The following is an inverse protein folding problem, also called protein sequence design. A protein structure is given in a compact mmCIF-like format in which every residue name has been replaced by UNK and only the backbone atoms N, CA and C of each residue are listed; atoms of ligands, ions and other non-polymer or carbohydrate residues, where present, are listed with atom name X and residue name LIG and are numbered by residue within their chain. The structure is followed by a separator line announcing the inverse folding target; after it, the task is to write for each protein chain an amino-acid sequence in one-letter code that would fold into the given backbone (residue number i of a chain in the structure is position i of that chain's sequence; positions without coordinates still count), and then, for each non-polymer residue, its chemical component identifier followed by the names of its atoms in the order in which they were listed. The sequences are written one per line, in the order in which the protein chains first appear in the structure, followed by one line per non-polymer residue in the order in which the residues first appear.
data_IF_831049074489
#
_entry.id   IF_831049074489
#
_cell.length_a   1.000
_cell.length_b   1.000
_cell.length_c   1.000
_cell.angle_alpha   90.00
_cell.angle_beta   90.00
_cell.angle_gamma   90.00
#
_symmetry.space_group_name_H-M   'P 1'
#
loop_
_entity.id
_entity.type
_entity.pdbx_description
1 polymer ?
#
# COMPACT_ATOMS: atom_id res chain seq x y z
N UNK A 1 -18.28 -3.44 4.18
CA UNK A 1 -18.57 -3.93 3.44
C UNK A 1 -16.87 -5.14 3.65
N UNK A 2 -17.33 -6.46 3.89
CA UNK A 2 -16.23 -7.23 3.77
C UNK A 2 -14.92 -7.04 3.03
N UNK A 3 -13.59 -7.19 3.23
CA UNK A 3 -12.06 -7.25 2.69
C UNK A 3 -12.65 -8.50 1.27
N UNK A 4 -12.17 -8.55 -0.02
CA UNK A 4 -12.55 -9.38 -0.18
C UNK A 4 -10.56 -9.97 -0.53
N UNK A 5 -11.22 -11.54 -0.62
CA UNK A 5 -9.86 -12.23 -0.94
C UNK A 5 -8.50 -12.11 -1.40
N UNK A 6 -8.89 -11.37 -2.26
CA UNK A 6 -7.50 -10.83 -3.07
C UNK A 6 -7.31 -9.41 -2.40
N UNK A 7 -7.71 -8.51 -1.96
CA UNK A 7 -7.43 -7.17 -1.06
C UNK A 7 -6.34 -8.29 0.29
N UNK A 8 -6.81 -8.87 0.81
CA UNK A 8 -6.24 -10.11 1.72
C UNK A 8 -4.96 -10.69 1.44
N UNK A 9 -4.99 -11.81 0.70
CA UNK A 9 -3.64 -11.49 0.11
C UNK A 9 -2.81 -10.66 -0.47
N UNK A 10 -2.98 -9.72 -0.86
CA UNK A 10 -2.16 -8.19 -1.39
C UNK A 10 -1.54 -7.38 0.06
N UNK A 11 -2.67 -7.78 1.14
CA UNK A 11 -2.05 -7.03 2.19
C UNK A 11 -1.09 -8.06 2.65
N UNK A 12 -1.43 -9.43 2.86
CA UNK A 12 -0.38 -10.30 3.51
C UNK A 12 0.77 -10.47 2.55
N UNK A 13 0.89 -10.13 1.38
CA UNK A 13 2.28 -10.28 0.70
C UNK A 13 3.20 -8.85 0.73
N UNK A 14 2.24 -7.99 1.15
CA UNK A 14 3.30 -6.36 1.57
C UNK A 14 3.57 -6.48 2.79
N UNK A 15 2.91 -7.09 3.97
CA UNK A 15 3.01 -7.22 5.55
C UNK A 15 4.46 -8.17 5.28
N UNK A 16 4.24 -9.59 5.11
CA UNK A 16 5.39 -10.51 5.18
C UNK A 16 6.72 -9.39 4.08
N UNK A 17 6.65 -9.06 2.93
CA UNK A 17 7.71 -8.46 2.96
C UNK A 17 8.45 -7.38 3.29
N UNK A 18 7.44 -6.62 4.28
CA UNK A 18 8.16 -5.67 5.11
C UNK A 18 7.90 -5.93 6.64
N UNK A 19 8.16 -7.08 7.17
CA UNK A 19 8.11 -8.00 7.71
C UNK A 19 9.58 -7.84 8.90
N UNK A 20 10.83 -7.43 8.43
CA UNK A 20 11.80 -7.33 8.43
C UNK A 20 12.47 -6.42 9.93
N UNK A 21 13.71 -6.08 10.34
CA UNK A 21 13.95 -5.40 11.08
C UNK A 21 14.22 -4.14 10.65
N UNK A 22 14.57 -3.09 11.08
CA UNK A 22 14.25 -1.46 10.03
C UNK A 22 13.37 -1.00 9.85
N UNK A 23 12.70 -1.75 9.55
CA UNK A 23 11.04 -1.58 9.02
C UNK A 23 9.81 -1.67 9.63
N UNK A 24 8.75 -0.79 9.47
CA UNK A 24 7.86 -0.58 10.03
C UNK A 24 6.45 -0.38 8.60
N UNK A 25 6.02 -1.16 9.18
CA UNK A 25 4.70 -1.20 8.21
C UNK A 25 3.39 -1.10 8.89
N UNK A 26 2.31 0.05 8.24
CA UNK A 26 0.85 -0.13 8.92
C UNK A 26 0.31 0.23 7.68
N UNK A 27 -1.26 -0.44 7.62
CA UNK A 27 -2.38 -0.44 7.22
C UNK A 27 -3.35 0.91 7.65
N UNK A 28 -4.08 0.96 6.13
CA UNK A 28 -5.01 2.19 6.20
C UNK A 28 -4.62 3.01 7.25
N UNK A 29 -4.08 4.17 6.65
CA UNK A 29 -3.32 5.23 7.32
C UNK A 29 -3.78 6.52 6.85
N UNK A 30 -4.73 7.07 7.80
CA UNK A 30 -5.03 8.42 7.27
C UNK A 30 -4.10 9.24 7.70
N UNK A 31 -4.11 10.30 5.98
CA UNK A 31 -2.72 10.96 6.38
C UNK A 31 -3.54 12.68 7.15
N UNK A 32 -2.76 12.88 8.23
CA UNK A 32 -2.85 14.40 8.69
C UNK A 32 -4.20 14.26 9.57
N UNK A 33 -4.32 15.62 10.30
CA UNK A 33 -5.09 15.50 11.79
C UNK A 33 -6.29 15.75 10.71
N UNK A 34 -7.65 14.89 10.78
CA UNK A 34 -8.86 14.99 9.99
C UNK A 34 -8.96 14.80 8.71
N UNK A 35 -7.91 14.35 8.11
CA UNK A 35 -7.43 13.78 6.84
C UNK A 35 -8.78 13.32 6.06
N UNK A 36 -9.09 13.54 5.00
CA UNK A 36 -9.16 12.69 4.02
C UNK A 36 -8.83 11.64 3.07
N UNK A 37 -7.26 11.28 2.97
CA UNK A 37 -6.54 11.05 2.62
C UNK A 37 -6.27 9.34 3.09
N UNK A 38 -6.42 8.48 2.97
CA UNK A 38 -5.75 7.22 3.47
C UNK A 38 -4.73 6.22 2.32
N UNK A 39 -4.00 6.13 2.92
CA UNK A 39 -2.94 4.83 2.08
C UNK A 39 -3.21 3.53 2.64
N UNK A 40 -3.33 2.57 1.48
CA UNK A 40 -3.73 1.34 2.13
C UNK A 40 -2.54 0.54 2.70
N UNK A 41 -1.43 0.69 2.55
CA UNK A 41 -0.39 0.95 3.37
C UNK A 41 0.98 1.50 3.23
N UNK A 42 1.93 1.43 4.41
CA UNK A 42 2.98 2.78 4.02
C UNK A 42 3.99 2.05 5.21
N UNK A 43 5.00 2.12 4.53
CA UNK A 43 6.09 1.53 5.28
C UNK A 43 6.86 2.72 5.29
N UNK A 44 7.79 2.41 6.61
CA UNK A 44 8.72 3.36 6.94
C UNK A 44 9.97 2.75 7.85
N UNK A 45 11.33 3.18 6.78
CA UNK A 45 12.34 2.60 7.27
C UNK A 45 13.47 3.45 7.99
N UNK A 46 14.07 2.99 8.85
CA UNK A 46 15.26 3.49 9.61
C UNK A 46 16.56 4.60 8.93
N UNK A 47 16.16 4.65 7.64
CA UNK A 47 16.73 5.40 7.36
C UNK A 47 16.00 6.99 6.31
N UNK A 48 14.80 6.64 6.83
CA UNK A 48 14.50 7.68 6.52
C UNK A 48 13.45 7.46 5.57
N UNK A 49 13.08 6.79 4.83
CA UNK A 49 12.37 6.63 3.62
C UNK A 49 11.12 6.08 3.87
N UNK A 50 10.13 7.03 3.90
CA UNK A 50 8.62 6.46 3.29
C UNK A 50 7.91 5.53 1.73
N UNK A 51 7.88 4.81 1.94
CA UNK A 51 7.42 3.73 0.75
C UNK A 51 5.53 3.57 1.00
N UNK A 52 5.14 4.55 0.05
CA UNK A 52 3.47 4.24 0.19
C UNK A 52 2.45 3.23 -1.00
N UNK A 53 1.99 2.79 -0.59
CA UNK A 53 1.18 1.35 -1.64
C UNK A 53 -0.19 2.12 -1.87
N UNK A 54 -0.60 1.51 -2.83
CA UNK A 54 -2.19 2.05 -2.74
C UNK A 54 -2.53 0.26 -3.79
N UNK A 55 -3.42 -0.13 -3.02
CA UNK A 55 -3.54 -1.36 -3.11
C UNK A 55 -5.24 -1.35 -4.50
N UNK A 56 -5.20 -1.89 -5.85
CA UNK A 56 -5.99 -1.75 -6.50
C UNK A 56 -6.27 -3.28 -7.20
N UNK A 57 -7.44 -3.96 -6.58
CA UNK A 57 -7.76 -5.43 -6.88
C UNK A 57 -8.89 -5.61 -8.06
N UNK A 58 -9.21 -4.39 -8.39
CA UNK A 58 -10.23 -4.66 -9.93
C UNK A 58 -10.22 -3.43 -10.97
N UNK A 59 -10.60 -3.66 -11.89
CA UNK A 59 -10.40 -2.32 -13.16
C UNK A 59 -11.35 -1.02 -12.64
N UNK A 60 -12.43 -1.39 -11.84
CA UNK A 60 -13.05 -0.22 -11.25
C UNK A 60 -12.47 0.37 -10.20
N UNK A 61 -11.40 -0.05 -8.85
CA UNK A 61 -10.70 0.34 -8.21
C UNK A 61 -9.60 1.19 -8.54
N UNK A 62 -9.19 0.41 -9.63
CA UNK A 62 -8.50 1.43 -10.77
C UNK A 62 -8.61 2.84 -11.20
N UNK A 63 -10.10 2.78 -11.55
CA UNK A 63 -10.62 3.72 -11.84
C UNK A 63 -11.33 4.58 -11.03
N UNK A 64 -11.29 4.30 -9.89
CA UNK A 64 -12.13 5.41 -9.04
C UNK A 64 -11.38 6.87 -9.08
N UNK A 65 -12.31 7.47 -8.67
CA UNK A 65 -12.11 9.34 -8.46
C UNK A 65 -11.25 9.80 -7.37
N UNK A 66 -11.36 8.24 -6.08
CA UNK A 66 -10.76 8.40 -5.00
C UNK A 66 -9.36 9.85 -5.23
N UNK A 67 -9.00 10.45 -4.36
CA UNK A 67 -7.85 10.98 -3.96
C UNK A 67 -6.65 9.54 -4.04
N UNK A 68 -5.87 9.76 -4.93
CA UNK A 68 -4.56 8.86 -4.95
C UNK A 68 -3.72 9.42 -3.82
N UNK A 69 -3.29 8.98 -2.77
CA UNK A 69 -2.53 9.49 -1.49
C UNK A 69 -1.20 9.15 -1.66
N UNK A 70 -0.22 9.95 -2.62
CA UNK A 70 1.04 9.09 -3.25
C UNK A 70 2.11 10.26 -2.55
N UNK A 71 2.31 10.43 -1.26
CA UNK A 71 3.36 10.69 -0.53
C UNK A 71 4.04 10.89 0.52
N UNK A 72 4.72 9.71 -0.01
CA UNK A 72 5.96 8.60 -0.21
C UNK A 72 7.11 9.07 -0.89
N UNK A 73 7.97 8.97 -0.27
CA UNK A 73 9.51 8.90 -0.85
C UNK A 73 9.63 7.98 -1.83
N UNK A 74 8.90 6.52 -2.18
CA UNK A 74 8.77 6.26 -3.02
C UNK A 74 7.03 5.56 -3.05
N UNK A 75 6.11 5.47 -4.01
CA UNK A 75 5.08 5.20 -4.50
C UNK A 75 4.46 4.16 -5.41
N UNK A 76 4.24 3.22 -4.91
CA UNK A 76 3.65 2.11 -5.59
C UNK A 76 1.88 1.65 -5.85
N UNK A 77 1.49 0.99 -6.85
CA UNK A 77 0.68 0.05 -7.10
C UNK A 77 0.51 -0.94 -6.69
N UNK A 78 -0.22 -1.65 -6.24
CA UNK A 78 0.20 -3.17 -5.66
C UNK A 78 -1.34 -3.98 -6.18
N UNK A 79 -0.76 -4.66 -7.13
CA UNK A 79 -2.24 -5.51 -7.61
C UNK A 79 -1.94 -7.22 -8.02
N UNK A 80 -2.92 -7.40 -8.09
CA UNK A 80 -2.65 -8.66 -8.38
C UNK A 80 -2.32 -9.26 -9.75
N UNK A 81 -1.97 -10.20 -10.13
CA UNK A 81 -1.05 -10.21 -11.11
C UNK A 81 -1.96 -10.44 -12.54
N UNK A 82 -3.33 -10.98 -12.48
CA UNK A 82 -4.16 -11.21 -13.29
C UNK A 82 -4.64 -9.81 -13.94
N UNK A 83 -4.68 -8.55 -13.29
CA UNK A 83 -5.00 -7.60 -13.12
C UNK A 83 -4.78 -7.01 -14.12
N UNK A 84 -2.78 -7.19 -14.54
CA UNK A 84 -1.86 -6.06 -15.12
C UNK A 84 -2.30 -6.10 -16.67
N UNK A 85 -2.67 -7.43 -17.34
CA UNK A 85 -2.98 -7.80 -18.20
C UNK A 85 -4.72 -6.84 -18.94
N UNK A 86 -5.24 -6.93 -18.23
CA UNK A 86 -6.60 -6.39 -18.19
C UNK A 86 -6.36 -4.38 -18.23
N UNK A 87 -5.65 -3.84 -17.15
CA UNK A 87 -4.50 -2.82 -17.34
C UNK A 87 -4.42 -2.25 -18.55
N UNK A 88 -3.19 -2.84 -18.83
CA UNK A 88 -2.61 -2.51 -19.71
C UNK A 88 -3.80 -2.83 -21.14
N UNK A 89 -4.17 -3.71 -21.62
CA UNK A 89 -5.46 -3.80 -22.40
C UNK A 89 -6.25 -2.34 -22.30
N UNK A 90 -6.92 -2.34 -21.15
CA UNK A 90 -7.85 -1.63 -21.26
C UNK A 90 -7.07 -0.09 -21.52
N UNK A 91 -5.56 0.15 -21.42
CA UNK A 91 -4.78 1.55 -21.31
C UNK A 91 -4.94 1.78 -22.95
N UNK A 92 -4.42 0.60 -23.49
CA UNK A 92 -3.92 0.80 -25.18
C UNK A 92 -5.33 1.13 -25.80
N UNK A 93 -6.72 0.46 -25.42
CA UNK A 93 -7.73 0.65 -26.04
C UNK A 93 -8.17 2.04 -25.90
N UNK A 94 -8.16 2.41 -24.26
CA UNK A 94 -8.70 4.35 -23.97
C UNK A 94 -7.99 5.45 -24.69
N UNK A 95 -6.47 5.02 -25.19
CA UNK A 95 -5.71 6.19 -25.92
C UNK A 95 -5.11 5.68 -27.49
N UNK A 96 -6.72 4.27 -27.99
CA UNK A 96 -6.24 4.38 -29.21
C UNK A 96 -4.81 3.83 -29.84
N UNK A 97 -4.03 3.13 -28.81
CA UNK A 97 -2.64 2.91 -29.08
C UNK A 97 -2.41 1.18 -29.26
N UNK A 98 -1.46 0.74 -30.29
CA UNK A 98 -1.48 -0.87 -30.95
C UNK A 98 -0.19 -0.72 -29.36
N UNK A 99 0.43 -0.12 -28.84
CA UNK A 99 1.53 0.00 -27.72
C UNK A 99 0.61 -1.10 -26.18
N UNK A 100 1.06 -2.01 -26.29
CA UNK A 100 0.23 -2.57 -25.34
C UNK A 100 1.43 -2.53 -23.88
N UNK A 101 2.52 -1.81 -23.61
CA UNK A 101 3.52 -1.91 -22.75
C UNK A 101 3.13 -0.25 -21.81
N UNK A 102 2.06 0.83 -22.80
CA UNK A 102 1.77 2.16 -22.69
C UNK A 102 1.26 2.24 -21.26
N UNK A 103 0.75 1.83 -20.39
CA UNK A 103 0.48 1.42 -19.35
C UNK A 103 1.73 1.67 -18.35
N UNK A 104 2.52 0.57 -18.51
CA UNK A 104 3.66 0.74 -17.70
C UNK A 104 4.43 1.61 -18.24
N UNK A 105 4.70 2.23 -19.07
CA UNK A 105 5.39 3.51 -19.45
C UNK A 105 4.98 5.08 -19.06
N UNK A 106 3.85 5.12 -18.58
CA UNK A 106 3.22 6.06 -18.13
C UNK A 106 3.63 5.61 -17.15
N UNK A 107 3.20 4.82 -16.02
CA UNK A 107 3.96 4.65 -14.48
C UNK A 107 5.17 5.02 -14.70
N UNK A 108 6.21 4.81 -15.23
CA UNK A 108 7.52 4.99 -15.34
C UNK A 108 7.38 6.58 -15.08
N UNK A 109 6.95 7.06 -16.39
CA UNK A 109 6.94 8.70 -17.23
C UNK A 109 6.43 9.40 -15.36
N UNK A 110 5.50 8.78 -14.38
CA UNK A 110 4.78 9.16 -13.61
C UNK A 110 5.61 9.41 -12.23
N UNK A 111 6.94 8.51 -12.36
CA UNK A 111 7.72 7.96 -11.33
C UNK A 111 7.02 6.79 -10.45
N UNK A 112 5.92 6.36 -10.68
CA UNK A 112 5.05 6.02 -9.81
C UNK A 112 5.71 3.84 -10.15
N UNK A 113 5.92 3.42 -9.14
CA UNK A 113 6.03 1.78 -9.40
C UNK A 113 4.86 0.93 -9.23
N UNK A 114 5.12 -0.23 -9.98
CA UNK A 114 3.84 -0.63 -10.09
C UNK A 114 4.80 -2.85 -9.61
N UNK A 115 3.86 -2.82 -8.67
CA UNK A 115 3.88 -4.52 -7.85
C UNK A 115 2.97 -5.12 -8.40
N UNK A 116 3.59 -6.41 -8.65
CA UNK A 116 1.93 -7.75 -8.65
C UNK A 116 2.25 -8.81 -7.76
N UNK A 117 0.72 -9.05 -7.39
CA UNK A 117 0.96 -10.16 -6.24
C UNK A 117 0.24 -11.99 -7.06
N UNK A 118 1.40 -12.74 -7.12
CA UNK A 118 0.68 -14.15 -7.37
C UNK A 118 -0.40 -14.51 -6.72
N UNK A 119 -0.95 -15.56 -7.12
CA UNK A 119 -1.88 -16.14 -6.36
C UNK A 119 -1.12 -17.17 -5.01
N UNK A 120 0.20 -17.25 -5.29
CA UNK A 120 0.97 -17.70 -3.76
C UNK A 120 1.29 -16.65 -3.12
N UNK A 121 0.97 -14.99 -3.63
CA UNK A 121 1.40 -14.10 -2.53
C UNK A 121 2.86 -13.72 -3.09
N UNK A 122 3.57 -14.08 -4.10
CA UNK A 122 4.93 -13.76 -3.92
C UNK A 122 4.97 -11.80 -4.72
N UNK A 123 5.47 -11.02 -4.85
CA UNK A 123 5.59 -9.73 -4.93
C UNK A 123 6.63 -9.72 -6.29
N UNK A 124 6.02 -9.17 -7.61
CA UNK A 124 7.01 -8.96 -8.86
C UNK A 124 7.02 -7.72 -9.04
N UNK A 125 8.18 -7.01 -9.03
CA UNK A 125 8.48 -5.24 -9.54
C UNK A 125 8.01 -5.88 -10.69
N UNK A 126 7.47 -5.04 -11.16
CA UNK A 126 7.22 -4.67 -12.87
C UNK A 126 7.32 -3.32 -13.32
N UNK A 127 7.43 -2.22 -12.72
CA UNK A 127 7.86 -0.86 -12.53
C UNK A 127 8.47 -0.33 -11.63
N UNK A 128 9.73 -0.07 -11.30
CA UNK A 128 10.66 0.27 -10.74
C UNK A 128 10.22 2.33 -10.33
N UNK A 129 9.22 2.35 -8.95
CA UNK A 129 9.27 3.50 -8.40
C UNK A 129 10.53 4.98 -8.27
N UNK A 130 10.44 5.92 -8.99
CA UNK A 130 11.29 7.15 -9.20
C UNK A 130 11.18 7.46 -7.12
N UNK A 131 12.68 7.88 -7.02
CA UNK A 131 12.58 8.50 -5.47
C UNK A 131 12.08 10.19 -5.80
N UNK A 132 11.26 9.92 -4.99
CA UNK A 132 10.66 11.62 -4.33
C UNK A 132 11.12 12.53 -3.40
N UNK A 133 11.87 13.50 -3.37
CA UNK A 133 12.32 14.20 -2.04
C UNK A 133 11.16 14.38 -1.61
N UNK A 134 10.52 13.68 -0.42
CA UNK A 134 9.87 13.74 0.50
C UNK A 134 10.40 14.92 1.20
N UNK A 135 9.92 16.65 1.57
CA UNK A 135 10.18 17.56 2.88
C UNK A 135 9.97 17.06 4.32
N UNK A 136 10.52 17.43 4.94
CA UNK A 136 10.77 17.06 6.64
C UNK A 136 9.28 17.73 7.35
N UNK A 137 8.50 18.48 6.76
CA UNK A 137 7.01 18.44 7.47
C UNK A 137 6.21 17.60 6.67
N UNK A 138 6.30 17.19 5.53
CA UNK A 138 5.52 16.09 5.33
C UNK A 138 6.03 14.30 5.83
N UNK A 139 7.15 14.34 6.08
CA UNK A 139 7.39 13.23 6.66
C UNK A 139 7.15 12.88 8.16
N UNK A 140 6.69 14.45 8.26
CA UNK A 140 6.55 14.17 10.04
C UNK A 140 5.36 14.11 9.87
N UNK A 141 4.39 14.50 9.33
CA UNK A 141 2.98 13.75 8.97
C UNK A 141 2.53 13.08 8.71
N UNK A 142 3.53 11.83 8.00
CA UNK A 142 3.83 10.69 7.82
C UNK A 142 4.08 9.84 8.89
N UNK A 143 4.82 10.05 9.64
CA UNK A 143 4.89 9.34 11.32
C UNK A 143 4.39 9.65 12.20
N UNK A 144 3.66 11.30 12.09
CA UNK A 144 2.35 11.22 13.25
C UNK A 144 1.28 10.02 12.83
N UNK A 145 0.48 10.00 11.25
CA UNK A 145 -0.60 9.45 10.85
C UNK A 145 -0.14 7.99 11.32
N UNK A 146 0.70 7.03 10.82
CA UNK A 146 1.32 6.21 11.33
C UNK A 146 1.39 5.65 12.25
N UNK A 147 1.67 6.61 13.19
CA UNK A 147 1.47 6.23 15.31
C UNK A 147 0.02 6.22 15.02
N UNK A 148 -0.84 6.79 14.60
CA UNK A 148 -1.86 6.91 15.39
C UNK A 148 -2.69 5.68 14.58
N UNK A 149 -2.38 5.24 13.47
CA UNK A 149 -2.86 4.02 12.74
C UNK A 149 -2.40 3.06 13.65
N UNK A 150 -0.84 2.75 13.95
CA UNK A 150 -0.79 1.41 14.58
C UNK A 150 -1.02 1.67 15.58
N UNK A 151 -1.57 2.72 16.58
CA UNK A 151 -1.94 2.29 18.25
C UNK A 151 -3.78 2.13 18.02
N UNK A 152 -4.05 2.68 16.87
CA UNK A 152 -5.30 1.81 16.52
C UNK A 152 -5.59 0.29 16.56
N UNK A 153 -4.42 -0.11 15.49
CA UNK A 153 -4.46 -1.69 15.07
C UNK A 153 -4.18 -1.93 16.86
N UNK A 154 -3.47 -1.90 17.56
CA UNK A 154 -2.42 -2.11 18.76
C UNK A 154 -3.67 -2.16 19.93
N UNK A 155 -4.63 -1.12 19.72
CA UNK A 155 -6.10 -1.27 20.98
C UNK A 155 -7.05 -2.31 20.73
N UNK A 156 -7.16 -2.09 19.49
CA UNK A 156 -8.26 -3.44 18.74
C UNK A 156 -6.94 -4.67 19.16
N UNK A 157 -6.18 -4.95 19.06
CA UNK A 157 -5.57 -6.00 19.19
C UNK A 157 -6.08 -6.57 21.04
N UNK A 158 -5.56 -5.32 21.73
CA UNK A 158 -5.50 -5.80 22.97
C UNK A 158 -7.01 -5.79 23.85
N UNK A 159 -7.91 -4.71 22.98
CA UNK A 159 -9.34 -5.55 23.42
C UNK A 159 -9.53 -6.82 23.54
N UNK A 160 -8.95 -7.67 22.60
CA UNK A 160 -8.59 -9.18 22.01
C UNK A 160 -8.45 -9.95 23.40
N UNK A 161 -7.00 -9.47 23.40
CA UNK A 161 -5.76 -9.93 23.82
C UNK A 161 -5.37 -9.31 24.58
N UNK A 162 -5.46 -8.83 25.71
CA UNK A 162 -5.33 -7.77 26.61
C UNK A 162 -3.97 -8.78 26.98
N UNK A 163 -2.51 -8.10 26.87
CA UNK A 163 -1.42 -8.77 27.76
C UNK A 163 -1.25 -8.95 29.31
N UNK A 164 -1.73 -8.36 30.01
CA UNK A 164 -2.38 -8.47 31.02
C UNK A 164 -2.98 -9.45 31.99
N UNK A 165 -3.77 -9.99 31.24
CA UNK A 165 -4.27 -11.04 31.17
C UNK A 165 -3.39 -12.35 31.22
N UNK A 166 -3.09 -12.78 32.31
CA UNK A 166 -2.27 -14.08 32.20
C UNK A 166 -3.51 -15.37 32.32
N UNK A 167 -3.26 -16.24 31.52
CA UNK A 167 -3.84 -17.71 32.08
C UNK A 167 -4.04 -18.29 33.15
N UNK A 168 -3.40 -17.64 34.28
CA UNK A 168 -2.93 -18.77 35.85
C UNK A 168 -4.13 -18.45 36.45
N UNK A 169 -5.40 -18.11 36.15
CA UNK A 169 -6.67 -18.52 36.82
C UNK A 169 -7.40 -19.49 37.06
N UNK A 170 -7.19 -20.45 36.27
CA UNK A 170 -8.09 -21.78 35.70
C UNK A 170 -7.21 -22.90 36.47
N UNK A 171 -6.82 -23.20 37.93
CA UNK A 171 -6.36 -23.88 38.87
C UNK A 171 -7.38 -24.09 39.84
#
# INVERSE_FOLDING_TARGET
MSKTNDTRRVEEALWKAHAKQGVFGAFEVTIGWFGKEIVDFIAYKTTGEFLCYEIKVSLSDFKSKANLSFHGDFNYYVIPTHLLEILRDHTAKSFNSLDFKLFDTRLKNSGIGLITVTEKGELNYIVKAKRKHVNMGTKATLLESMTRSLNREVKKFYEKNPYWITEEVAE
#
